data_IF_957744564260
#
_entry.id   IF_957744564260
#
_cell.length_a   1.000
_cell.length_b   1.000
_cell.length_c   1.000
_cell.angle_alpha   90.00
_cell.angle_beta   90.00
_cell.angle_gamma   90.00
#
_symmetry.space_group_name_H-M   'P 1'
#
loop_
_entity.id
_entity.type
_entity.pdbx_description
1 polymer ?
#
# COMPACT_ATOMS: atom_id res chain seq x y z
N UNK A 1 -30.32 3.74 -10.65
CA UNK A 1 -29.43 4.80 -11.34
C UNK A 1 -30.30 4.51 -12.80
N UNK A 2 -30.19 5.63 -13.32
CA UNK A 2 -30.06 6.24 -14.75
C UNK A 2 -29.11 6.04 -15.56
N UNK A 3 -29.00 5.06 -16.28
CA UNK A 3 -27.73 5.13 -17.65
C UNK A 3 -27.97 5.96 -18.77
N UNK A 4 -27.03 7.04 -19.06
CA UNK A 4 -26.98 7.40 -20.15
C UNK A 4 -27.53 7.02 -21.47
N UNK A 5 -28.07 7.42 -22.18
CA UNK A 5 -28.46 7.19 -23.43
C UNK A 5 -27.67 6.92 -23.89
N UNK A 6 -27.30 6.96 -25.05
CA UNK A 6 -26.19 7.13 -26.27
C UNK A 6 -24.79 6.59 -25.69
N UNK A 7 -23.91 6.59 -26.99
CA UNK A 7 -22.71 5.99 -27.17
C UNK A 7 -22.01 6.67 -25.75
N UNK A 8 -20.92 6.23 -25.24
CA UNK A 8 -19.75 6.73 -24.28
C UNK A 8 -19.06 7.70 -24.96
N UNK A 9 -19.21 9.04 -23.69
CA UNK A 9 -18.11 9.81 -24.32
C UNK A 9 -16.96 9.40 -23.76
N UNK A 10 -15.89 9.52 -24.86
CA UNK A 10 -14.54 9.06 -24.03
C UNK A 10 -13.91 10.01 -23.39
N UNK A 11 -14.39 11.21 -23.76
CA UNK A 11 -13.68 12.66 -22.93
C UNK A 11 -14.22 12.64 -21.77
N UNK A 12 -15.09 12.16 -21.25
CA UNK A 12 -16.06 12.24 -19.91
C UNK A 12 -15.03 12.19 -18.76
N UNK A 13 -14.73 13.19 -17.92
CA UNK A 13 -14.47 13.22 -17.15
C UNK A 13 -15.00 12.77 -15.31
N UNK A 14 -14.82 11.76 -14.69
CA UNK A 14 -15.02 11.35 -13.50
C UNK A 14 -14.51 12.06 -12.71
N UNK A 15 -14.49 13.20 -12.36
CA UNK A 15 -14.53 14.03 -11.17
C UNK A 15 -12.24 13.85 -10.79
N UNK A 16 -11.71 13.78 -12.35
CA UNK A 16 -10.21 13.54 -12.34
C UNK A 16 -10.10 12.30 -12.34
N UNK A 17 -10.50 11.20 -11.99
CA UNK A 17 -10.40 10.03 -11.77
C UNK A 17 -10.50 9.01 -13.29
N UNK A 18 -9.28 7.99 -13.59
CA UNK A 18 -9.45 7.47 -14.83
C UNK A 18 -9.57 5.57 -14.52
N UNK A 19 -10.67 5.41 -15.38
CA UNK A 19 -10.36 3.28 -15.11
C UNK A 19 -8.87 3.36 -15.19
N UNK A 20 -9.04 2.00 -14.00
CA UNK A 20 -7.37 1.50 -14.20
C UNK A 20 -7.69 -0.18 -14.25
N UNK A 21 -7.09 -0.52 -15.08
CA UNK A 21 -6.95 -2.28 -15.01
C UNK A 21 -5.52 -2.27 -15.25
N UNK A 22 -4.91 -2.78 -13.89
CA UNK A 22 -3.36 -2.85 -13.35
C UNK A 22 -3.15 -4.40 -13.86
N UNK A 23 -2.27 -4.74 -14.71
CA UNK A 23 -1.70 -5.65 -14.97
C UNK A 23 -0.35 -6.18 -14.39
N UNK A 24 -0.16 -6.89 -13.47
CA UNK A 24 0.78 -7.68 -12.84
C UNK A 24 1.93 -7.89 -13.02
N UNK A 25 1.68 -8.98 -14.44
CA UNK A 25 2.93 -9.30 -15.03
C UNK A 25 2.96 -8.11 -16.16
N UNK A 26 3.34 -7.10 -16.03
CA UNK A 26 3.23 -5.89 -17.44
C UNK A 26 4.47 -4.87 -16.01
N UNK A 27 4.28 -5.41 -14.76
CA UNK A 27 4.96 -4.66 -13.88
C UNK A 27 5.96 -4.95 -13.36
N UNK A 28 7.19 -3.96 -13.07
CA UNK A 28 8.09 -4.38 -12.51
C UNK A 28 8.41 -4.18 -10.82
N UNK A 29 8.95 -5.13 -9.60
CA UNK A 29 9.20 -4.52 -8.63
C UNK A 29 10.57 -3.59 -8.52
N UNK A 30 9.88 -2.65 -7.82
CA UNK A 30 10.72 -1.75 -7.41
C UNK A 30 11.25 -1.45 -6.42
N UNK A 31 12.48 -0.66 -5.58
CA UNK A 31 12.88 -0.45 -4.05
C UNK A 31 11.04 0.18 -3.58
N UNK A 32 10.94 -0.30 -2.20
CA UNK A 32 10.10 0.54 -1.70
C UNK A 32 10.35 1.59 -0.39
N UNK A 33 9.40 2.40 -0.34
CA UNK A 33 10.11 3.36 0.57
C UNK A 33 10.24 3.39 2.17
N UNK A 34 10.11 2.03 2.44
CA UNK A 34 10.63 1.43 3.31
C UNK A 34 11.41 0.43 3.03
N UNK A 35 12.55 0.36 3.66
CA UNK A 35 14.33 -0.49 3.48
C UNK A 35 13.85 -2.17 3.98
N UNK A 36 14.19 -3.13 3.28
CA UNK A 36 13.74 -4.43 3.50
C UNK A 36 12.36 -4.93 2.30
N UNK A 37 12.21 -4.31 1.26
CA UNK A 37 10.90 -4.35 0.97
C UNK A 37 11.15 -4.05 -0.73
N UNK A 38 10.85 -4.59 -1.60
CA UNK A 38 9.90 -4.08 -2.67
C UNK A 38 8.82 -3.88 -2.77
N UNK A 39 8.07 -3.43 -4.50
CA UNK A 39 6.78 -3.17 -4.21
C UNK A 39 6.77 -3.32 -5.88
N UNK A 40 5.25 -3.00 -6.26
CA UNK A 40 4.42 -3.08 -7.10
C UNK A 40 3.62 -1.66 -6.93
N UNK A 41 3.34 -0.99 -7.76
CA UNK A 41 2.94 0.44 -7.97
C UNK A 41 1.38 0.04 -9.11
N UNK A 42 0.58 -0.17 -8.45
CA UNK A 42 -0.73 -0.91 -9.22
C UNK A 42 -1.14 0.65 -10.22
N UNK A 43 -0.71 1.94 -10.20
CA UNK A 43 -0.71 3.05 -10.31
C UNK A 43 -2.16 3.79 -10.56
N UNK A 44 -2.79 3.11 -9.24
CA UNK A 44 -3.90 3.37 -9.26
C UNK A 44 -4.10 5.56 -8.21
N UNK A 45 -2.98 5.42 -7.49
CA UNK A 45 -2.97 7.01 -7.21
C UNK A 45 -2.44 7.73 -8.34
N UNK A 46 -1.78 7.73 -9.72
CA UNK A 46 -1.68 8.61 -10.83
C UNK A 46 -2.86 8.67 -11.94
N UNK A 47 -3.94 7.65 -11.55
CA UNK A 47 -4.89 7.64 -12.39
C UNK A 47 -6.21 8.08 -11.46
N UNK A 48 -5.91 8.19 -10.34
CA UNK A 48 -7.09 9.04 -9.31
C UNK A 48 -7.08 10.62 -8.35
N UNK A 49 -6.01 11.28 -9.16
CA UNK A 49 -5.42 11.88 -8.38
C UNK A 49 -4.76 12.22 -7.06
N UNK A 50 -3.92 11.28 -6.68
CA UNK A 50 -3.22 11.03 -5.82
C UNK A 50 -5.07 10.72 -4.45
N UNK A 51 -5.86 10.30 -4.94
CA UNK A 51 -6.60 9.98 -3.62
C UNK A 51 -6.64 9.09 -3.00
N UNK A 52 -6.07 8.00 -3.99
CA UNK A 52 -5.88 6.74 -3.11
C UNK A 52 -4.35 6.25 -3.73
N UNK A 53 -3.82 5.26 -3.35
CA UNK A 53 -2.78 4.62 -3.66
C UNK A 53 -2.58 2.96 -3.37
N UNK A 54 -2.94 2.47 -4.14
CA UNK A 54 -2.36 0.69 -3.79
C UNK A 54 -1.13 0.25 -4.53
N UNK A 55 -0.86 -0.43 -3.49
CA UNK A 55 0.75 -0.95 -3.83
C UNK A 55 0.93 -2.65 -3.28
N UNK A 56 1.56 -3.38 -4.01
CA UNK A 56 1.87 -4.83 -3.72
C UNK A 56 3.05 -5.02 -3.10
N UNK A 57 3.47 -5.39 -1.93
CA UNK A 57 4.80 -5.32 -1.46
C UNK A 57 5.39 -6.63 -1.25
N UNK A 58 6.35 -6.97 -1.29
CA UNK A 58 7.32 -8.31 -0.93
C UNK A 58 8.70 -8.27 -0.29
N UNK A 59 8.79 -8.81 0.80
CA UNK A 59 10.41 -8.99 1.31
C UNK A 59 11.21 -8.93 0.26
N UNK A 60 12.60 -8.04 0.32
CA UNK A 60 13.39 -9.01 0.04
C UNK A 60 14.96 -9.43 0.21
N UNK A 61 14.28 -9.01 1.90
CA UNK A 61 15.13 -10.52 2.20
C UNK A 61 16.21 -9.09 3.02
N UNK A 62 16.34 -7.89 3.29
CA UNK A 62 16.92 -7.35 4.71
C UNK A 62 16.08 -6.91 5.32
N UNK A 63 16.74 -6.64 6.10
CA UNK A 63 16.11 -5.65 7.45
C UNK A 63 15.29 -4.88 7.65
N UNK A 64 14.12 -4.43 8.08
CA UNK A 64 12.98 -2.71 7.56
C UNK A 64 13.61 -2.10 9.20
N UNK A 65 13.68 -0.95 8.88
CA UNK A 65 13.87 0.44 9.71
C UNK A 65 12.46 0.58 10.28
N UNK A 66 12.45 0.96 11.40
CA UNK A 66 11.53 1.79 11.97
C UNK A 66 11.03 3.08 10.90
N UNK A 67 9.88 3.52 11.23
CA UNK A 67 9.21 4.26 9.92
C UNK A 67 8.25 5.12 10.61
N UNK A 68 7.47 6.11 9.90
CA UNK A 68 6.34 6.89 9.96
C UNK A 68 6.04 7.49 9.13
N UNK A 69 4.73 7.98 8.89
CA UNK A 69 3.94 8.34 7.79
C UNK A 69 3.51 9.17 7.94
N UNK A 70 2.97 9.90 7.05
CA UNK A 70 2.14 11.26 6.88
C UNK A 70 0.58 11.05 6.08
N UNK A 71 0.47 9.88 5.71
CA UNK A 71 -0.93 9.41 5.05
C UNK A 71 -2.22 9.21 6.28
N UNK A 72 -3.04 10.14 5.94
CA UNK A 72 -4.68 9.79 7.01
C UNK A 72 -5.01 8.27 7.37
N UNK A 73 -4.90 7.52 6.15
CA UNK A 73 -5.19 6.37 6.34
C UNK A 73 -3.93 5.23 5.69
N UNK A 74 -3.21 4.51 6.39
CA UNK A 74 -2.68 3.10 5.83
C UNK A 74 -3.04 2.16 6.48
N UNK A 75 -3.66 1.59 5.55
CA UNK A 75 -4.32 -0.02 5.44
C UNK A 75 -3.15 -1.29 5.11
N UNK A 76 -3.29 -2.04 5.64
CA UNK A 76 -2.51 -3.15 5.07
C UNK A 76 -3.31 -4.60 5.17
N UNK A 77 -3.01 -5.23 3.89
CA UNK A 77 -3.31 -6.93 4.37
C UNK A 77 -2.18 -7.74 4.08
N UNK A 78 -2.20 -8.75 4.77
CA UNK A 78 -1.60 -9.86 4.73
C UNK A 78 -2.00 -11.01 3.88
N UNK A 79 -1.33 -10.97 2.73
CA UNK A 79 -1.86 -11.95 1.62
C UNK A 79 -1.19 -13.50 1.74
N UNK A 80 0.10 -13.26 1.92
CA UNK A 80 0.93 -14.47 2.42
C UNK A 80 2.02 -14.39 3.18
N UNK A 81 2.64 -15.01 3.79
CA UNK A 81 3.42 -15.09 4.98
C UNK A 81 3.26 -14.68 5.83
N UNK A 82 4.07 -14.26 6.72
CA UNK A 82 4.34 -13.75 8.64
C UNK A 82 4.95 -12.87 8.39
N UNK A 83 4.75 -12.05 9.41
CA UNK A 83 5.60 -10.55 9.97
C UNK A 83 5.32 -10.02 11.55
N UNK A 84 6.04 -9.67 12.11
CA UNK A 84 5.53 -8.94 13.47
C UNK A 84 5.79 -7.74 13.00
N UNK A 85 4.71 -6.81 13.74
CA UNK A 85 4.42 -5.26 13.83
C UNK A 85 4.33 -5.21 15.32
N UNK A 86 5.44 -4.33 15.37
CA UNK A 86 5.61 -3.09 16.34
C UNK A 86 5.55 -1.80 15.83
N UNK A 87 4.83 -1.33 17.34
CA UNK A 87 3.97 0.28 17.35
C UNK A 87 5.08 0.79 18.56
N UNK A 88 4.87 1.88 18.43
CA UNK A 88 5.25 2.23 19.85
C UNK A 88 4.12 2.40 21.19
N UNK A 89 4.16 1.96 22.07
CA UNK A 89 3.66 1.86 23.24
C UNK A 89 2.20 1.06 23.05
N UNK A 90 2.76 0.11 22.24
CA UNK A 90 1.69 -1.13 22.13
C UNK A 90 3.10 -2.54 22.17
N UNK A 91 2.00 -3.95 22.42
CA UNK A 91 2.37 -5.07 22.49
C UNK A 91 2.81 -5.52 20.99
N UNK A 92 3.79 -6.47 20.60
CA UNK A 92 4.07 -6.98 19.43
C UNK A 92 2.79 -7.41 18.64
N UNK A 93 2.63 -7.42 17.54
CA UNK A 93 1.33 -8.61 17.04
C UNK A 93 2.20 -9.16 16.20
N UNK A 94 2.21 -10.54 16.28
CA UNK A 94 2.37 -12.01 15.06
C UNK A 94 1.24 -11.32 13.84
N UNK A 95 1.52 -11.65 12.68
CA UNK A 95 0.25 -11.10 11.23
C UNK A 95 0.58 -12.67 10.68
N UNK A 96 -0.62 -13.34 10.46
CA UNK A 96 -0.66 -14.23 8.92
C UNK A 96 -1.47 -13.85 8.02
N UNK A 97 -1.17 -14.83 7.09
CA UNK A 97 -2.45 -14.57 6.13
C UNK A 97 -4.05 -14.12 6.26
N UNK A 98 -4.33 -13.37 5.83
CA UNK A 98 -5.66 -12.95 6.44
C UNK A 98 -6.00 -12.09 7.64
N UNK A 99 -4.97 -10.99 7.77
CA UNK A 99 -5.17 -10.34 9.01
C UNK A 99 -5.05 -8.85 8.25
N UNK A 100 -5.21 -7.80 9.07
CA UNK A 100 -5.25 -6.82 8.61
C UNK A 100 -4.87 -5.47 9.10
N UNK A 101 -4.34 -4.42 9.09
CA UNK A 101 -4.27 -3.73 10.28
C UNK A 101 -3.76 -2.27 9.47
N UNK A 102 -4.13 -1.25 10.35
CA UNK A 102 -4.00 0.24 9.76
C UNK A 102 -2.86 0.49 10.89
N UNK A 103 -1.93 2.06 10.38
CA UNK A 103 -0.69 2.69 10.87
C UNK A 103 -2.03 3.57 11.10
N UNK A 104 -1.50 4.44 12.63
CA UNK A 104 -1.72 6.14 12.19
C UNK A 104 -0.87 7.10 11.76
N UNK A 105 -1.58 8.12 11.41
CA UNK A 105 -0.18 8.95 10.79
C UNK A 105 0.92 8.88 11.84
N UNK A 106 2.17 9.24 11.41
CA UNK A 106 3.21 9.83 12.39
C UNK A 106 3.34 8.91 13.84
N UNK A 107 2.59 7.69 14.10
CA UNK A 107 3.03 6.37 14.74
C UNK A 107 4.26 6.20 14.21
N UNK A 108 5.58 5.61 15.22
CA UNK A 108 6.86 4.61 15.05
C UNK A 108 6.09 3.15 14.65
N UNK A 109 6.64 2.98 14.02
CA UNK A 109 6.43 1.23 13.49
C UNK A 109 7.29 0.82 12.98
N UNK A 110 7.60 -0.65 13.36
CA UNK A 110 9.25 -1.52 12.47
C UNK A 110 8.15 -2.81 12.16
N UNK A 111 8.30 -3.13 10.78
CA UNK A 111 7.89 -4.50 10.72
C UNK A 111 9.35 -5.16 10.73
N UNK A 112 9.08 -6.10 11.74
CA UNK A 112 10.17 -7.32 12.58
C UNK A 112 9.51 -8.70 12.23
N UNK A 113 10.17 -10.20 12.20
CA UNK A 113 10.30 -11.45 11.92
C UNK A 113 9.53 -11.85 10.63
N UNK A 114 10.07 -11.18 9.29
CA UNK A 114 9.30 -11.23 8.31
C UNK A 114 9.81 -12.35 7.31
N UNK A 115 9.16 -13.42 7.44
CA UNK A 115 8.85 -14.61 6.51
C UNK A 115 9.47 -14.49 4.84
N UNK A 116 10.68 -15.19 4.25
CA UNK A 116 10.52 -14.88 2.62
C UNK A 116 9.64 -14.85 1.64
N UNK A 117 8.54 -15.49 2.08
CA UNK A 117 7.54 -15.31 0.91
C UNK A 117 6.46 -14.26 1.90
N UNK A 118 6.87 -13.44 2.41
CA UNK A 118 5.52 -12.36 2.59
C UNK A 118 5.07 -11.64 1.72
N UNK A 119 3.66 -11.40 1.86
CA UNK A 119 3.35 -10.35 0.44
C UNK A 119 2.50 -9.75 1.22
N UNK A 120 2.33 -8.29 0.98
CA UNK A 120 0.72 -7.49 1.67
C UNK A 120 0.23 -6.57 0.28
N UNK A 121 -0.80 -5.89 0.77
CA UNK A 121 -1.12 -5.13 0.27
C UNK A 121 -1.58 -4.00 0.85
N UNK A 122 -0.92 -3.07 0.62
CA UNK A 122 -0.76 -1.84 1.04
C UNK A 122 -2.26 -0.53 0.23
N UNK A 123 -2.73 0.17 0.72
CA UNK A 123 -3.89 1.19 0.93
C UNK A 123 -3.65 2.14 1.45
N UNK A 124 -3.54 3.35 0.90
CA UNK A 124 -3.36 4.58 1.35
C UNK A 124 -4.22 5.64 1.21
N UNK A 125 -4.63 6.53 1.90
CA UNK A 125 -5.80 7.49 1.36
C UNK A 125 -4.65 8.66 1.89
N UNK A 126 -4.36 10.01 1.66
CA UNK A 126 -3.91 9.99 0.18
C UNK A 126 -3.20 8.88 -0.34
N UNK A 127 -3.15 8.93 -1.52
CA UNK A 127 -2.10 7.97 -2.04
C UNK A 127 -0.68 8.44 -2.32
N UNK A 128 -0.69 10.14 -2.23
CA UNK A 128 0.91 10.86 -2.24
C UNK A 128 1.07 11.20 -1.04
N UNK A 129 1.66 10.62 -0.19
CA UNK A 129 2.21 11.08 1.41
C UNK A 129 4.08 10.83 1.33
N UNK A 130 4.43 11.30 2.84
CA UNK A 130 5.76 11.10 3.01
C UNK A 130 5.48 10.33 4.09
N UNK A 131 6.81 9.39 4.03
CA UNK A 131 7.79 8.47 4.84
C UNK A 131 8.65 8.91 5.41
N UNK A 132 9.20 9.14 7.11
CA UNK A 132 10.15 9.28 7.64
C UNK A 132 10.90 8.14 8.17
N UNK A 133 12.18 7.67 7.82
CA UNK A 133 12.66 6.70 8.36
C UNK A 133 13.61 7.10 9.54
N UNK A 134 13.79 6.24 10.61
CA UNK A 134 14.35 6.30 12.13
C UNK A 134 15.18 6.04 11.97
#
# INVERSE_FOLDING_TARGET
MELPNGPPNPKRSFQGQKFVHFKSDEASWKDFRIPGFVSKDTLISHNTKHVAGVEVIKSNGKKARESTHTSDILFNFVMEGTMTLEGEGKEPYSLVPGDAFVIPPIMKTKYSDISSDLELLEVSLPGKFDTHLI
#
